data_IF_676234000282
#
_entry.id   IF_676234000282
#
_cell.length_a   1.000
_cell.length_b   1.000
_cell.length_c   1.000
_cell.angle_alpha   90.00
_cell.angle_beta   90.00
_cell.angle_gamma   90.00
#
_symmetry.space_group_name_H-M   'P 1'
#
loop_
_entity.id
_entity.type
_entity.pdbx_description
1 polymer ?
#
# COMPACT_ATOMS: atom_id res chain seq x y z
N UNK A 1 -47.63 26.24 -37.62
CA UNK A 1 -46.92 25.26 -37.33
C UNK A 1 -45.44 25.81 -36.60
N UNK A 2 -45.36 25.85 -35.37
CA UNK A 2 -44.23 26.41 -34.48
C UNK A 2 -43.16 24.72 -34.76
N UNK A 3 -42.16 24.84 -34.95
CA UNK A 3 -41.03 24.10 -35.58
C UNK A 3 -39.87 24.08 -33.71
N UNK A 4 -40.43 22.70 -33.21
CA UNK A 4 -39.87 22.41 -32.28
C UNK A 4 -38.60 22.38 -32.28
N UNK A 5 -37.56 23.33 -31.27
CA UNK A 5 -35.51 23.02 -31.20
C UNK A 5 -35.39 21.87 -30.79
N UNK A 6 -34.65 21.10 -31.04
CA UNK A 6 -34.05 19.72 -30.55
C UNK A 6 -33.38 20.84 -29.14
N UNK A 7 -34.00 19.51 -27.99
CA UNK A 7 -33.24 19.85 -27.02
C UNK A 7 -31.73 19.62 -27.15
N UNK A 8 -30.94 21.15 -26.28
CA UNK A 8 -29.50 20.08 -26.25
C UNK A 8 -28.78 19.00 -26.06
N UNK A 9 -28.08 18.61 -26.41
CA UNK A 9 -27.39 17.13 -25.61
C UNK A 9 -26.96 18.04 -23.97
N UNK A 10 -27.25 16.57 -23.61
CA UNK A 10 -26.90 17.10 -22.02
C UNK A 10 -25.18 17.08 -21.75
N UNK A 11 -24.56 18.19 -21.20
CA UNK A 11 -23.55 18.89 -21.01
C UNK A 11 -22.39 17.10 -21.06
N UNK A 12 -21.30 17.09 -21.05
CA UNK A 12 -20.50 16.19 -20.99
C UNK A 12 -20.68 16.48 -18.76
N UNK A 13 -20.80 14.91 -18.43
CA UNK A 13 -19.99 15.49 -17.15
C UNK A 13 -19.23 15.90 -17.11
N UNK A 14 -18.93 16.46 -15.83
CA UNK A 14 -17.93 17.70 -15.60
C UNK A 14 -16.94 16.66 -14.89
N UNK A 15 -15.67 16.77 -15.34
CA UNK A 15 -14.75 15.66 -14.94
C UNK A 15 -14.16 16.15 -13.47
N UNK A 16 -14.84 14.60 -12.60
CA UNK A 16 -14.42 15.38 -10.47
C UNK A 16 -12.92 15.26 -10.76
N UNK A 17 -12.81 16.30 -9.88
CA UNK A 17 -11.22 16.51 -9.41
C UNK A 17 -10.35 15.50 -8.96
N UNK A 18 -9.44 14.93 -9.40
CA UNK A 18 -8.69 14.00 -8.42
C UNK A 18 -8.82 14.08 -7.31
N UNK A 19 -9.52 13.35 -7.03
CA UNK A 19 -9.46 12.78 -5.10
C UNK A 19 -8.50 12.48 -4.78
N UNK A 20 -8.12 13.08 -3.52
CA UNK A 20 -6.81 12.72 -3.02
C UNK A 20 -7.48 12.03 -1.86
N UNK A 21 -6.71 11.08 -1.08
CA UNK A 21 -7.12 10.14 -0.25
C UNK A 21 -6.79 10.95 1.03
N UNK A 22 -6.24 12.19 1.36
CA UNK A 22 -6.00 13.50 2.24
C UNK A 22 -6.91 14.49 2.29
N UNK A 23 -8.06 14.07 1.67
CA UNK A 23 -9.09 15.73 1.25
C UNK A 23 -9.88 15.87 2.78
N UNK A 24 -10.42 16.70 3.16
CA UNK A 24 -11.24 16.86 4.29
C UNK A 24 -12.61 16.05 4.20
N UNK A 25 -12.83 15.72 2.86
CA UNK A 25 -14.58 15.25 2.79
C UNK A 25 -13.88 13.84 2.43
N UNK A 26 -12.93 13.15 2.50
CA UNK A 26 -12.42 11.80 1.96
C UNK A 26 -12.62 10.94 3.48
N UNK A 27 -12.60 9.58 3.65
CA UNK A 27 -13.18 8.87 4.68
C UNK A 27 -12.06 8.19 5.37
N UNK A 28 -10.65 8.28 4.77
CA UNK A 28 -9.48 7.97 4.95
C UNK A 28 -8.28 8.99 5.23
N UNK A 29 -8.84 10.80 5.03
CA UNK A 29 -8.67 11.44 5.69
C UNK A 29 -8.92 11.73 7.64
N UNK A 30 -10.11 11.07 7.40
CA UNK A 30 -10.80 10.76 9.28
C UNK A 30 -10.22 9.87 9.75
N UNK A 31 -10.06 8.83 9.08
CA UNK A 31 -9.30 7.67 9.62
C UNK A 31 -7.96 7.77 10.10
N UNK A 32 -7.00 8.76 9.03
CA UNK A 32 -5.84 9.38 9.38
C UNK A 32 -5.89 10.02 10.37
N UNK A 33 -6.10 11.01 10.69
CA UNK A 33 -6.70 12.05 11.90
C UNK A 33 -7.04 11.00 13.24
N UNK A 34 -7.64 10.23 13.17
CA UNK A 34 -7.71 9.46 14.35
C UNK A 34 -6.76 8.64 14.80
N UNK A 35 -6.13 8.10 13.88
CA UNK A 35 -5.19 7.46 13.89
C UNK A 35 -3.53 7.89 14.75
N UNK A 36 -3.32 9.05 14.07
CA UNK A 36 -2.81 10.03 14.27
C UNK A 36 -2.72 10.58 15.88
N UNK A 37 -4.52 11.19 15.56
CA UNK A 37 -4.44 11.66 17.39
C UNK A 37 -4.14 10.77 18.62
N UNK A 38 -4.16 9.79 18.35
CA UNK A 38 -4.39 8.05 19.07
C UNK A 38 -2.58 8.06 19.53
N UNK A 39 -1.82 8.49 18.50
CA UNK A 39 -0.39 8.44 18.53
C UNK A 39 -0.35 7.13 19.11
N UNK A 40 1.18 7.05 19.38
CA UNK A 40 1.92 5.52 19.89
C UNK A 40 1.08 4.96 21.01
N UNK A 41 0.32 5.19 21.32
CA UNK A 41 -0.93 5.38 22.72
C UNK A 41 -1.84 3.98 22.21
N UNK A 42 -2.29 3.52 20.88
CA UNK A 42 -2.91 2.98 20.70
C UNK A 42 -2.58 1.45 20.28
N UNK A 43 -3.46 0.69 20.78
CA UNK A 43 -2.83 -0.62 20.50
C UNK A 43 -3.45 -1.61 19.38
N UNK A 44 -4.30 -1.36 18.81
CA UNK A 44 -4.69 -2.42 17.18
C UNK A 44 -4.62 -2.45 16.06
N UNK A 45 -4.26 -3.27 15.55
CA UNK A 45 -4.05 -3.39 13.99
C UNK A 45 -5.01 -2.90 13.48
N UNK A 46 -6.80 -3.35 13.49
CA UNK A 46 -8.20 -2.98 13.10
C UNK A 46 -8.18 -1.75 12.46
N UNK A 47 -7.76 -0.14 12.73
CA UNK A 47 -7.48 1.07 12.78
C UNK A 47 -6.37 1.13 11.65
N UNK A 48 -5.10 0.85 11.49
CA UNK A 48 -4.54 0.68 10.81
C UNK A 48 -5.06 0.24 9.50
N UNK A 49 -5.83 -1.20 9.46
CA UNK A 49 -6.19 -1.75 8.33
C UNK A 49 -7.05 -0.87 7.77
N UNK A 50 -8.24 -0.80 8.60
CA UNK A 50 -9.37 0.49 8.34
C UNK A 50 -8.90 1.63 7.83
N UNK A 51 -7.90 2.04 7.99
CA UNK A 51 -7.40 3.60 7.41
C UNK A 51 -6.99 2.97 6.05
N UNK A 52 -6.20 1.74 6.11
CA UNK A 52 -5.50 1.62 4.22
C UNK A 52 -6.72 0.72 3.72
N UNK A 53 -7.31 0.38 4.07
CA UNK A 53 -8.83 0.13 3.07
C UNK A 53 -9.40 1.61 2.54
N UNK A 54 -9.18 2.45 3.29
CA UNK A 54 -10.32 3.39 2.97
C UNK A 54 -9.12 4.19 1.61
N UNK A 55 -8.14 4.52 2.34
CA UNK A 55 -6.98 5.15 0.99
C UNK A 55 -6.71 4.40 0.31
N UNK A 56 -6.49 2.76 -0.25
CA UNK A 56 -6.63 2.40 -1.43
C UNK A 56 -7.76 2.06 -2.08
N UNK A 57 -8.93 2.55 -1.48
CA UNK A 57 -10.49 2.65 -1.95
C UNK A 57 -10.23 3.68 -2.80
N UNK A 58 -9.86 4.89 -2.66
CA UNK A 58 -9.67 6.43 -3.68
C UNK A 58 -9.17 5.71 -4.67
N UNK A 59 -8.29 4.71 -4.93
CA UNK A 59 -7.72 4.65 -6.22
C UNK A 59 -7.45 3.71 -6.34
N UNK A 60 -8.58 2.15 -5.89
CA UNK A 60 -8.78 1.01 -6.77
C UNK A 60 -10.20 0.67 -6.62
N UNK A 61 -10.56 1.53 -7.33
CA UNK A 61 -12.47 1.48 -7.47
C UNK A 61 -12.34 -0.05 -7.75
N UNK A 62 -14.07 -0.92 -7.46
CA UNK A 62 -14.36 -1.71 -7.70
C UNK A 62 -15.11 -1.87 -9.20
N UNK A 63 -15.53 -0.80 -9.92
CA UNK A 63 -16.24 -0.59 -10.67
C UNK A 63 -15.87 -0.93 -12.14
N UNK A 64 -16.46 -1.53 -13.40
CA UNK A 64 -15.91 -1.58 -14.38
C UNK A 64 -17.06 -0.29 -15.16
N UNK A 65 -16.27 0.10 -16.62
CA UNK A 65 -17.07 0.98 -17.42
C UNK A 65 -17.72 -0.74 -18.16
N UNK A 66 -18.40 -0.41 -17.99
CA UNK A 66 -19.66 -1.63 -18.22
C UNK A 66 -19.31 -1.72 -20.18
N UNK A 67 -18.97 -2.58 -20.64
CA UNK A 67 -19.30 -3.16 -21.93
C UNK A 67 -17.67 -3.23 -22.19
N UNK A 68 -16.71 -3.09 -21.94
CA UNK A 68 -15.47 -3.21 -21.88
C UNK A 68 -14.45 -4.54 -21.71
N UNK A 69 -14.81 -5.33 -21.42
CA UNK A 69 -13.70 -6.44 -20.69
C UNK A 69 -12.89 -5.94 -19.40
N UNK A 70 -13.37 -4.85 -18.79
CA UNK A 70 -12.67 -4.77 -18.09
C UNK A 70 -11.79 -4.96 -16.82
N UNK A 71 -10.74 -4.46 -16.25
CA UNK A 71 -9.78 -5.17 -15.35
C UNK A 71 -11.04 -4.65 -13.97
N UNK A 72 -11.06 -5.08 -12.70
CA UNK A 72 -12.04 -5.28 -11.46
C UNK A 72 -11.12 -5.32 -10.57
N UNK A 73 -10.73 -4.62 -9.79
CA UNK A 73 -10.43 -4.38 -8.56
C UNK A 73 -11.24 -4.26 -7.42
N UNK A 74 -10.54 -5.23 -6.11
CA UNK A 74 -11.34 -6.22 -5.42
C UNK A 74 -9.92 -6.00 -4.04
N UNK A 75 -10.58 -5.15 -3.37
CA UNK A 75 -9.81 -4.60 -2.06
C UNK A 75 -10.09 -5.35 -0.68
N UNK A 76 -9.30 -6.03 -0.10
CA UNK A 76 -9.92 -7.44 0.50
C UNK A 76 -9.02 -7.25 2.22
N UNK A 77 -9.28 -7.34 3.26
CA UNK A 77 -8.83 -7.23 4.35
C UNK A 77 -9.01 -8.87 4.91
N UNK A 78 -7.52 -9.23 5.29
CA UNK A 78 -7.33 -10.62 5.71
C UNK A 78 -6.51 -11.16 7.06
N UNK A 79 -6.97 -11.84 7.55
CA UNK A 79 -6.37 -12.09 9.05
C UNK A 79 -5.09 -13.07 8.95
N UNK A 80 -4.66 -13.25 7.32
CA UNK A 80 -3.62 -14.43 7.26
C UNK A 80 -3.53 -14.95 6.29
N UNK A 81 -1.96 -14.83 5.66
CA UNK A 81 -2.09 -16.25 4.54
C UNK A 81 -1.03 -17.20 4.49
N UNK A 82 -1.02 -18.45 4.62
CA UNK A 82 0.24 -19.03 4.93
C UNK A 82 0.08 -19.77 5.59
N UNK A 83 1.22 -20.93 6.18
CA UNK A 83 0.92 -21.83 7.25
C UNK A 83 0.80 -20.87 8.76
N UNK A 84 0.15 -21.52 9.76
CA UNK A 84 -0.32 -21.11 10.25
C UNK A 84 0.49 -20.40 11.70
N UNK A 85 1.24 -19.36 12.52
CA UNK A 85 2.12 -18.97 12.59
C UNK A 85 2.00 -19.88 14.22
N UNK A 86 3.49 -20.36 14.78
CA UNK A 86 3.53 -21.36 16.14
C UNK A 86 3.24 -20.60 17.56
N UNK A 87 2.74 -19.25 17.00
CA UNK A 87 1.77 -18.43 18.08
C UNK A 87 1.17 -17.94 17.29
N UNK A 88 -0.11 -18.10 16.75
CA UNK A 88 -1.14 -17.18 16.84
C UNK A 88 -0.79 -16.07 17.37
N UNK A 89 -0.88 -14.88 17.08
CA UNK A 89 -0.53 -13.85 17.61
C UNK A 89 -2.20 -13.25 18.04
N UNK A 90 -2.21 -13.31 19.21
CA UNK A 90 -3.74 -12.97 20.38
C UNK A 90 -4.38 -11.69 19.21
N UNK A 91 -3.55 -10.74 18.68
CA UNK A 91 -3.74 -9.58 17.61
C UNK A 91 -3.33 -10.21 16.50
N UNK A 92 -4.77 -10.46 15.64
CA UNK A 92 -4.47 -11.06 14.04
C UNK A 92 -3.96 -10.11 13.36
N UNK A 93 -2.48 -10.03 13.12
CA UNK A 93 -2.07 -9.24 11.92
C UNK A 93 -3.12 -8.96 10.59
N UNK A 94 -3.27 -8.14 10.42
CA UNK A 94 -4.33 -7.27 9.17
C UNK A 94 -3.54 -7.00 8.09
N UNK A 95 -4.11 -7.57 6.98
CA UNK A 95 -3.58 -7.81 5.25
C UNK A 95 -4.34 -6.74 5.31
N UNK A 96 -4.17 -6.07 4.43
CA UNK A 96 -4.86 -5.38 3.15
C UNK A 96 -4.11 -5.49 1.90
N UNK A 97 -5.21 -7.00 1.01
CA UNK A 97 -4.46 -7.11 -0.51
C UNK A 97 -4.93 -6.22 -1.67
N UNK A 98 -4.94 -5.33 -2.57
CA UNK A 98 -5.46 -4.87 -3.39
C UNK A 98 -5.48 -6.06 -4.84
N UNK A 99 -6.25 -6.72 -5.27
CA UNK A 99 -6.31 -7.97 -6.08
C UNK A 99 -7.58 -7.39 -7.41
N UNK A 100 -6.62 -8.02 -8.63
CA UNK A 100 -7.39 -7.42 -10.03
C UNK A 100 -7.97 -9.03 -10.28
N UNK A 101 -9.26 -8.95 -10.72
CA UNK A 101 -9.87 -10.08 -11.52
C UNK A 101 -9.93 -9.69 -13.21
N UNK A 102 -9.63 -10.20 -14.03
CA UNK A 102 -9.77 -10.87 -15.27
C UNK A 102 -10.91 -10.95 -15.49
N UNK A 103 -12.36 -10.76 -16.07
CA UNK A 103 -13.07 -11.07 -16.29
C UNK A 103 -13.13 -11.04 -18.14
N UNK A 104 -13.66 -11.62 -18.93
CA UNK A 104 -13.69 -11.83 -19.88
C UNK A 104 -14.87 -11.98 -20.35
N UNK A 105 -15.74 -11.11 -20.96
CA UNK A 105 -17.03 -11.26 -21.39
C UNK A 105 -17.66 -12.66 -21.98
N UNK A 106 -18.56 -13.24 -21.30
CA UNK A 106 -19.34 -14.36 -21.44
C UNK A 106 -18.45 -15.83 -20.92
N UNK A 107 -17.36 -15.06 -19.78
CA UNK A 107 -16.91 -16.57 -19.31
C UNK A 107 -17.93 -16.99 -18.19
N UNK A 108 -18.30 -18.24 -17.65
CA UNK A 108 -18.74 -18.37 -16.69
C UNK A 108 -17.61 -18.16 -15.44
N UNK A 109 -18.09 -17.63 -14.25
CA UNK A 109 -17.47 -17.45 -12.88
C UNK A 109 -16.13 -18.61 -12.30
N UNK A 110 -16.21 -19.18 -12.52
CA UNK A 110 -15.43 -20.46 -12.18
C UNK A 110 -13.82 -20.19 -12.60
N UNK A 111 -14.00 -19.66 -14.36
CA UNK A 111 -12.50 -19.39 -14.77
C UNK A 111 -11.89 -17.57 -14.66
N UNK A 112 -12.36 -17.42 -13.49
CA UNK A 112 -11.94 -16.30 -12.70
C UNK A 112 -10.44 -15.88 -12.40
N UNK A 113 -9.67 -15.52 -13.39
CA UNK A 113 -8.08 -15.66 -12.74
C UNK A 113 -7.95 -14.41 -11.66
N UNK A 114 -7.29 -14.32 -10.44
CA UNK A 114 -7.24 -13.14 -9.18
C UNK A 114 -5.89 -13.23 -9.10
N UNK A 115 -5.36 -11.64 -9.05
CA UNK A 115 -3.93 -11.50 -8.92
C UNK A 115 -3.82 -10.10 -8.01
N UNK A 116 -2.77 -10.66 -6.73
CA UNK A 116 -2.57 -9.35 -5.98
C UNK A 116 -1.56 -8.86 -6.88
N UNK A 117 -1.72 -6.95 -6.41
CA UNK A 117 -0.65 -6.08 -6.71
C UNK A 117 -0.12 -5.79 -5.91
N UNK A 118 -1.06 -5.58 -4.56
CA UNK A 118 -0.62 -4.68 -3.51
C UNK A 118 -0.68 -5.43 -2.25
N UNK A 119 0.21 -5.38 -1.33
CA UNK A 119 0.18 -5.78 -0.07
C UNK A 119 0.26 -5.09 0.87
N UNK A 120 -0.66 -4.69 1.51
CA UNK A 120 -0.58 -3.87 3.12
C UNK A 120 -0.35 -4.47 4.62
N UNK A 121 1.02 -4.59 4.94
CA UNK A 121 0.92 -5.20 6.50
C UNK A 121 0.61 -4.26 6.99
N UNK A 122 -0.39 -4.28 7.85
CA UNK A 122 -0.72 -3.30 9.16
C UNK A 122 -0.38 -3.66 10.57
N UNK A 123 0.44 -3.00 11.17
CA UNK A 123 0.69 -3.17 12.62
C UNK A 123 0.20 -1.82 13.38
N UNK A 124 0.12 -2.41 14.84
CA UNK A 124 0.26 -0.97 15.70
C UNK A 124 1.07 -0.35 16.07
N UNK A 125 0.87 1.12 16.34
CA UNK A 125 2.20 2.06 16.52
C UNK A 125 3.24 1.64 17.66
N UNK A 126 3.03 0.60 18.23
CA UNK A 126 4.19 0.11 19.18
C UNK A 126 5.12 -0.45 18.52
N UNK A 127 5.11 -0.80 17.14
CA UNK A 127 6.27 -1.68 16.24
C UNK A 127 6.88 -0.43 15.86
N UNK A 128 6.51 0.67 15.89
CA UNK A 128 7.06 1.99 15.27
C UNK A 128 8.53 2.36 16.44
N UNK A 129 9.50 1.40 15.92
CA UNK A 129 10.64 1.25 16.23
C UNK A 129 11.69 -0.20 15.55
N UNK A 130 12.90 0.23 15.67
CA UNK A 130 13.69 -0.82 14.59
C UNK A 130 13.25 -2.34 15.03
N UNK A 131 13.39 -3.00 16.60
CA UNK A 131 12.87 -4.46 16.23
C UNK A 131 11.54 -4.41 15.60
N UNK A 132 10.27 -3.54 16.08
CA UNK A 132 9.18 -3.44 15.57
C UNK A 132 9.93 -3.70 14.08
N UNK A 133 9.77 -2.91 13.02
CA UNK A 133 10.04 -2.67 11.19
C UNK A 133 10.58 -4.11 11.10
N UNK A 134 11.73 -4.18 11.77
CA UNK A 134 12.05 -5.90 10.97
C UNK A 134 11.27 -6.99 11.73
N UNK A 135 10.43 -7.09 12.76
CA UNK A 135 10.17 -7.89 12.96
C UNK A 135 8.55 -8.38 12.43
N UNK A 136 8.00 -7.12 11.59
CA UNK A 136 6.85 -6.96 10.60
C UNK A 136 7.36 -7.21 9.21
N UNK A 137 8.77 -6.69 8.83
CA UNK A 137 9.71 -7.16 7.52
C UNK A 137 9.39 -8.72 7.49
N UNK A 138 10.22 -9.26 8.36
CA UNK A 138 10.25 -10.28 8.51
C UNK A 138 9.11 -11.34 8.43
N UNK A 139 8.04 -11.20 8.86
CA UNK A 139 6.60 -11.99 9.10
C UNK A 139 6.16 -11.33 7.71
N UNK A 140 5.95 -10.28 6.93
CA UNK A 140 6.00 -10.22 5.61
C UNK A 140 6.19 -11.17 4.73
N UNK A 141 7.56 -11.53 4.78
CA UNK A 141 8.77 -12.49 3.98
C UNK A 141 8.29 -13.52 3.76
N UNK A 142 8.03 -14.11 5.19
CA UNK A 142 7.25 -15.53 5.25
C UNK A 142 5.96 -15.66 4.53
N UNK A 143 5.30 -14.59 4.76
CA UNK A 143 3.61 -14.66 4.29
C UNK A 143 4.09 -14.94 2.45
N UNK A 144 4.96 -14.05 2.28
CA UNK A 144 5.09 -13.63 0.98
C UNK A 144 5.45 -14.71 -0.48
N UNK A 145 6.59 -15.05 0.72
CA UNK A 145 7.10 -16.48 0.32
C UNK A 145 6.46 -17.43 -0.32
N UNK A 146 5.38 -17.82 0.48
CA UNK A 146 4.19 -18.65 0.33
C UNK A 146 3.24 -18.14 -0.94
N UNK A 147 2.51 -17.11 -0.65
CA UNK A 147 1.47 -16.29 -1.29
C UNK A 147 1.65 -15.93 -2.52
N UNK A 148 3.25 -15.46 -3.01
CA UNK A 148 3.53 -14.79 -4.29
C UNK A 148 5.36 -15.97 -4.13
N UNK A 149 5.33 -16.86 -4.29
CA UNK A 149 6.46 -17.71 -4.24
C UNK A 149 7.21 -17.40 -5.73
N UNK A 150 6.69 -17.19 -6.54
CA UNK A 150 7.01 -17.31 -8.28
C UNK A 150 6.37 -15.56 -8.56
N UNK A 151 6.22 -14.68 -8.38
CA UNK A 151 5.98 -13.27 -8.76
C UNK A 151 6.02 -12.11 -8.24
N UNK A 152 6.16 -11.07 -8.33
CA UNK A 152 6.39 -9.99 -8.27
C UNK A 152 4.95 -9.21 -7.31
N UNK A 153 5.19 -8.30 -6.41
CA UNK A 153 4.10 -8.02 -5.63
C UNK A 153 4.28 -6.56 -4.73
N UNK A 154 3.80 -5.63 -5.16
CA UNK A 154 4.11 -4.08 -4.65
C UNK A 154 3.70 -4.76 -2.75
N UNK A 155 4.31 -3.52 -2.10
CA UNK A 155 4.77 -4.21 -0.66
C UNK A 155 4.44 -2.80 0.35
N UNK A 156 3.63 -3.22 0.99
CA UNK A 156 3.47 -1.04 1.77
C UNK A 156 3.54 -2.46 3.64
N UNK A 157 4.45 -1.55 4.03
CA UNK A 157 4.47 -2.10 5.83
C UNK A 157 4.03 -0.89 6.47
N UNK A 158 2.73 -0.82 7.13
CA UNK A 158 2.01 0.38 7.45
C UNK A 158 2.35 0.54 9.09
N UNK A 159 3.07 0.54 10.00
CA UNK A 159 3.19 0.84 11.23
C UNK A 159 2.52 2.40 12.03
N UNK A 160 1.58 2.16 12.54
CA UNK A 160 0.76 3.05 13.13
C UNK A 160 0.14 4.06 11.71
N UNK A 161 0.62 5.19 12.20
CA UNK A 161 0.68 6.55 11.33
C UNK A 161 1.43 6.84 10.43
N UNK A 162 2.45 5.81 9.92
CA UNK A 162 3.70 5.64 9.40
C UNK A 162 3.71 4.63 8.24
N UNK A 163 4.47 4.79 7.26
CA UNK A 163 4.62 3.59 6.47
C UNK A 163 5.62 4.02 5.89
N UNK A 164 6.19 2.49 5.06
CA UNK A 164 7.51 2.53 4.21
C UNK A 164 7.02 1.30 2.93
N UNK A 165 7.51 1.68 1.77
CA UNK A 165 6.89 0.49 0.09
C UNK A 165 8.05 -0.03 -0.05
N UNK A 166 7.75 -1.16 -0.73
CA UNK A 166 9.08 -1.91 -1.05
C UNK A 166 8.41 -2.95 -2.20
N UNK A 167 8.89 -3.36 -3.20
CA UNK A 167 8.67 -4.80 -3.61
C UNK A 167 8.92 -5.67 -3.22
N UNK A 168 8.20 -6.67 -3.53
CA UNK A 168 8.67 -8.50 -3.00
C UNK A 168 8.72 -8.72 -4.72
N UNK A 169 9.94 -9.98 -5.20
CA UNK A 169 10.49 -10.02 -6.04
C UNK A 169 11.25 -11.11 -6.03
N UNK A 170 10.73 -12.13 -6.31
CA UNK A 170 11.09 -13.91 -5.77
C UNK A 170 11.97 -14.34 -7.01
N UNK A 171 12.04 -13.41 -8.22
CA UNK A 171 12.36 -14.04 -9.62
C UNK A 171 13.78 -13.46 -9.48
N UNK A 172 13.76 -12.48 -9.40
CA UNK A 172 14.98 -11.80 -9.38
C UNK A 172 16.06 -11.31 -8.44
N UNK A 173 16.37 -12.40 -7.68
CA UNK A 173 17.12 -12.70 -6.21
C UNK A 173 18.12 -11.80 -7.10
N UNK A 174 18.66 -10.83 -6.71
CA UNK A 174 19.70 -9.72 -7.39
C UNK A 174 21.24 -10.40 -7.49
N UNK A 175 21.67 -10.72 -8.56
CA UNK A 175 22.99 -11.10 -8.69
C UNK A 175 23.42 -9.82 -8.00
N UNK A 176 24.80 -10.45 -7.40
CA UNK A 176 25.23 -9.23 -6.78
C UNK A 176 25.89 -8.32 -7.59
N UNK A 177 25.11 -7.06 -8.47
CA UNK A 177 25.42 -5.77 -9.26
C UNK A 177 25.61 -5.11 -8.32
N UNK A 178 26.86 -4.37 -8.16
CA UNK A 178 27.73 -3.07 -7.15
C UNK A 178 26.44 -2.11 -7.49
N UNK A 179 25.19 -1.88 -7.76
CA UNK A 179 24.43 -1.10 -7.94
C UNK A 179 23.70 -0.77 -7.06
N UNK A 180 22.59 -1.95 -6.06
CA UNK A 180 22.14 -1.76 -4.39
C UNK A 180 22.73 -2.39 -3.72
N UNK A 181 23.34 -2.01 -2.50
CA UNK A 181 23.30 -2.86 -1.88
C UNK A 181 22.12 -3.62 -1.00
N UNK A 182 22.64 -4.60 0.22
CA UNK A 182 21.78 -5.58 0.41
C UNK A 182 21.49 -4.50 2.00
N UNK A 183 19.62 -4.51 2.20
CA UNK A 183 18.73 -4.22 3.07
C UNK A 183 19.16 -4.59 4.09
N UNK A 184 19.27 -3.33 4.77
CA UNK A 184 19.45 -3.97 6.72
C UNK A 184 18.52 -2.75 7.63
N UNK A 185 18.09 -3.30 8.48
CA UNK A 185 17.85 -2.38 10.02
C UNK A 185 18.82 -2.31 10.93
N UNK A 186 19.38 -1.35 11.63
CA UNK A 186 20.71 -1.39 12.68
C UNK A 186 20.37 -1.25 13.91
N UNK A 187 20.41 -2.22 14.70
CA UNK A 187 19.88 -2.55 16.39
C UNK A 187 19.75 -1.05 16.98
N UNK A 188 18.57 -0.62 17.67
CA UNK A 188 18.72 0.10 18.28
C UNK A 188 19.62 0.50 19.66
N UNK A 189 20.38 -0.85 20.10
CA UNK A 189 21.47 -0.73 20.59
C UNK A 189 22.87 -0.16 20.09
N UNK A 190 22.59 -0.02 18.85
CA UNK A 190 24.03 0.18 17.50
C UNK A 190 24.78 -1.12 17.61
N UNK A 191 24.53 -2.24 18.04
CA UNK A 191 25.39 -2.90 18.36
C UNK A 191 25.71 -4.57 17.12
N UNK A 192 24.75 -4.00 16.01
CA UNK A 192 25.07 -4.65 14.73
C UNK A 192 23.76 -4.55 13.70
N UNK A 193 23.55 -5.87 12.63
CA UNK A 193 22.22 -5.14 11.62
C UNK A 193 21.45 -6.13 11.49
N UNK A 194 20.18 -5.84 10.85
CA UNK A 194 19.73 -7.36 11.04
C UNK A 194 19.60 -7.46 9.45
N UNK A 195 20.26 -7.83 8.63
CA UNK A 195 19.71 -8.37 6.93
C UNK A 195 18.17 -8.10 6.56
N UNK A 196 17.82 -8.15 5.78
CA UNK A 196 16.58 -7.98 5.43
C UNK A 196 16.79 -8.77 3.98
N UNK A 197 16.00 -9.80 3.72
CA UNK A 197 15.90 -10.74 2.74
C UNK A 197 15.87 -10.32 1.13
N UNK A 198 17.06 -10.63 0.59
CA UNK A 198 17.13 -9.63 -1.09
C UNK A 198 16.24 -9.76 -2.08
N UNK A 199 14.96 -10.46 -1.60
CA UNK A 199 13.79 -10.61 -2.30
C UNK A 199 12.93 -9.05 -2.20
N UNK A 200 13.36 -8.61 -0.75
CA UNK A 200 12.77 -7.21 -0.72
C UNK A 200 13.34 -6.14 -1.12
N UNK A 201 13.23 -5.45 -1.98
CA UNK A 201 13.91 -3.91 -2.87
C UNK A 201 13.12 -3.00 -2.68
N UNK A 202 13.78 -1.30 -2.45
CA UNK A 202 13.09 -0.12 -3.00
C UNK A 202 12.12 -0.42 -3.95
N UNK A 203 10.92 0.32 -3.91
CA UNK A 203 9.90 0.36 -5.00
C UNK A 203 10.57 1.49 -6.26
N UNK A 204 11.52 2.75 -5.67
CA UNK A 204 11.88 3.91 -5.95
C UNK A 204 12.71 4.56 -4.28
N UNK A 205 13.83 5.38 -5.29
CA UNK A 205 14.56 6.51 -4.44
C UNK A 205 13.11 6.48 -3.62
N UNK A 206 13.98 6.39 -1.80
CA UNK A 206 12.99 7.16 -0.45
C UNK A 206 13.99 7.54 0.26
N UNK A 207 13.60 8.39 1.30
CA UNK A 207 14.24 8.73 2.64
C UNK A 207 14.30 8.18 3.71
N UNK A 208 13.86 6.99 3.72
CA UNK A 208 14.19 6.10 4.38
C UNK A 208 14.85 5.19 4.33
N UNK A 209 15.48 4.88 2.61
CA UNK A 209 16.55 3.81 2.50
C UNK A 209 18.13 4.97 2.07
N UNK A 210 19.19 4.66 2.66
CA UNK A 210 20.24 5.23 2.75
C UNK A 210 20.48 4.43 1.18
N UNK A 211 20.60 5.09 -0.01
CA UNK A 211 20.88 4.16 -1.19
C UNK A 211 22.73 3.96 -1.56
N UNK A 212 23.13 4.47 -0.45
CA UNK A 212 24.55 3.91 -0.71
C UNK A 212 24.85 2.75 0.64
N UNK A 213 24.21 2.58 1.60
CA UNK A 213 24.59 1.56 2.60
C UNK A 213 23.89 0.27 2.61
N UNK A 214 22.21 0.39 2.23
CA UNK A 214 21.27 -0.27 2.03
C UNK A 214 20.84 -0.03 3.12
N UNK A 215 20.34 0.90 4.26
CA UNK A 215 19.99 0.97 5.58
C UNK A 215 18.64 1.68 5.51
N UNK A 216 17.96 0.68 6.68
CA UNK A 216 16.74 1.10 6.49
C UNK A 216 16.69 2.22 7.45
N UNK A 217 16.30 3.38 7.55
CA UNK A 217 16.39 4.64 8.75
C UNK A 217 14.87 4.21 9.39
N UNK A 218 14.65 4.00 10.13
CA UNK A 218 13.20 3.68 10.53
C UNK A 218 12.53 5.14 11.07
N UNK A 219 13.40 5.99 11.58
CA UNK A 219 12.77 7.16 12.07
C UNK A 219 12.44 7.86 10.84
N UNK A 220 12.83 7.56 9.52
CA UNK A 220 11.97 8.65 8.44
C UNK A 220 11.20 7.98 7.71
N UNK A 221 10.35 6.56 8.46
CA UNK A 221 9.31 6.03 7.75
C UNK A 221 8.50 7.59 7.39
N UNK A 222 7.35 7.36 6.46
CA UNK A 222 6.71 8.38 5.96
C UNK A 222 5.65 8.36 6.80
N UNK A 223 5.18 9.76 7.25
CA UNK A 223 3.70 9.93 8.02
C UNK A 223 2.84 10.30 7.22
N UNK A 224 1.42 10.03 7.56
CA UNK A 224 0.59 10.02 6.83
C UNK A 224 -0.37 11.47 7.35
N UNK A 225 0.09 11.97 8.13
CA UNK A 225 -0.49 12.89 9.11
C UNK A 225 -1.13 14.18 7.97
N UNK A 226 -2.18 14.36 7.83
CA UNK A 226 -2.72 15.37 6.72
C UNK A 226 -3.76 15.96 7.75
N UNK A 227 -3.75 16.71 8.27
CA UNK A 227 -3.87 18.10 8.83
C UNK A 227 -3.32 19.25 8.99
N UNK A 228 -1.87 19.30 9.74
CA UNK A 228 -1.22 20.34 9.80
C UNK A 228 -0.60 20.70 8.64
N UNK A 229 -0.74 22.54 8.96
CA UNK A 229 -0.27 23.58 8.00
C UNK A 229 0.07 23.88 8.41
N UNK A 230 1.28 24.58 7.66
CA UNK A 230 2.34 25.67 7.70
C UNK A 230 1.95 27.04 6.35
N UNK A 231 2.67 28.14 6.91
CA UNK A 231 2.70 28.85 5.74
C UNK A 231 3.74 29.34 5.15
N UNK A 232 3.23 29.06 3.81
CA UNK A 232 4.88 29.13 2.75
C UNK A 232 4.19 30.14 1.72
N UNK A 233 4.76 31.39 1.82
CA UNK A 233 4.55 32.28 0.79
C UNK A 233 3.26 33.13 1.08
N UNK A 234 2.43 32.80 1.97
CA UNK A 234 1.68 33.59 2.45
C UNK A 234 0.19 32.62 2.18
N UNK A 235 0.37 31.51 1.88
CA UNK A 235 -0.79 30.49 1.77
C UNK A 235 -1.00 29.29 2.97
N UNK A 236 -1.85 28.91 3.48
CA UNK A 236 -1.76 27.68 4.22
C UNK A 236 -1.29 26.19 3.14
N UNK A 237 -0.57 25.56 3.42
CA UNK A 237 0.16 24.27 2.76
C UNK A 237 0.09 23.27 3.86
N UNK A 238 -0.44 21.97 3.27
CA UNK A 238 -0.05 20.81 4.70
C UNK A 238 1.44 20.60 4.29
N UNK A 239 1.39 20.20 5.81
CA UNK A 239 3.20 20.34 6.27
C UNK A 239 3.82 18.83 5.66
N UNK A 240 2.97 18.21 5.10
CA UNK A 240 3.31 16.39 5.15
C UNK A 240 2.59 16.36 3.40
N UNK A 241 2.77 17.77 3.01
CA UNK A 241 2.10 17.63 1.24
C UNK A 241 2.91 16.38 0.53
N UNK A 242 4.21 16.48 0.90
CA UNK A 242 5.39 15.96 0.10
C UNK A 242 5.03 14.86 -0.25
N UNK A 243 5.08 14.58 1.04
CA UNK A 243 4.91 13.09 1.57
C UNK A 243 3.63 11.99 1.02
N UNK A 244 2.32 12.77 1.50
CA UNK A 244 0.83 12.08 1.01
C UNK A 244 1.15 12.30 -0.60
N UNK A 245 1.52 13.17 -1.67
CA UNK A 245 1.87 12.95 -3.05
C UNK A 245 2.52 12.19 -3.53
N UNK A 246 3.96 11.84 -2.95
CA UNK A 246 4.75 10.48 -2.92
C UNK A 246 3.34 9.09 -3.20
N UNK A 247 2.95 9.00 -2.30
CA UNK A 247 2.08 7.87 -1.85
C UNK A 247 1.08 7.96 -2.67
N UNK A 248 0.18 8.80 -2.87
CA UNK A 248 -0.85 9.02 -4.10
C UNK A 248 0.08 8.27 -5.47
N UNK A 249 1.26 9.06 -5.87
CA UNK A 249 2.00 8.68 -7.17
C UNK A 249 2.48 6.92 -6.89
N UNK A 250 2.92 6.94 -5.95
CA UNK A 250 3.10 5.36 -5.68
C UNK A 250 1.75 4.82 -6.11
N UNK A 251 0.82 4.89 -5.29
CA UNK A 251 -0.75 4.15 -5.73
C UNK A 251 -1.48 4.11 -6.86
N UNK A 252 -1.16 4.87 -8.04
CA UNK A 252 -0.98 5.72 -9.02
C UNK A 252 -0.37 4.74 -9.81
N UNK A 253 0.62 4.66 -10.07
CA UNK A 253 1.66 3.72 -10.74
C UNK A 253 2.07 2.66 -10.24
N UNK A 254 1.15 1.92 -8.77
CA UNK A 254 0.76 0.02 -8.73
C UNK A 254 -0.42 0.39 -9.55
N UNK A 255 -1.41 0.89 -9.48
CA UNK A 255 -2.82 0.63 -10.65
C UNK A 255 -2.44 0.72 -11.79
N UNK A 256 -1.40 1.63 -12.23
CA UNK A 256 -0.93 1.57 -14.04
C UNK A 256 0.21 0.25 -14.49
N UNK A 257 0.82 -0.25 -13.16
CA UNK A 257 1.76 -0.98 -13.41
C UNK A 257 1.04 -2.71 -14.02
N UNK A 258 2.16 -3.01 -14.98
CA UNK A 258 1.64 -4.35 -15.54
C UNK A 258 3.08 -5.53 -14.86
N UNK A 259 2.13 -6.42 -13.88
CA UNK A 259 3.03 -7.27 -13.29
C UNK A 259 2.30 -8.74 -14.30
N UNK A 260 3.17 -9.92 -13.97
CA UNK A 260 3.05 -11.77 -14.47
C UNK A 260 2.90 -12.20 -13.85
N UNK A 261 2.18 -13.23 -13.67
CA UNK A 261 1.62 -14.28 -13.24
C UNK A 261 0.12 -14.43 -12.27
N UNK A 262 -0.36 -15.54 -11.92
CA UNK A 262 -1.86 -15.42 -11.18
C UNK A 262 -1.22 -16.03 -9.65
N UNK A 263 -2.27 -15.52 -8.69
CA UNK A 263 -2.46 -16.30 -7.52
C UNK A 263 -2.33 -17.99 -7.76
N UNK A 264 -2.09 -18.78 -6.86
CA UNK A 264 -1.95 -19.73 -6.75
C UNK A 264 -3.60 -19.85 -6.66
N UNK A 265 -4.11 -21.26 -6.65
CA UNK A 265 -5.74 -21.70 -6.79
C UNK A 265 -5.85 -22.24 -5.20
N UNK A 266 -4.93 -22.10 -4.60
CA UNK A 266 -5.25 -22.74 -3.28
C UNK A 266 -5.54 -21.01 -2.52
N UNK A 267 -5.71 -20.47 -2.81
CA UNK A 267 -5.59 -19.00 -2.06
C UNK A 267 -7.28 -18.25 -2.76
#
# INVERSE_FOLDING_TARGET
MAQQQPAAPPAPPAVQPPQHFWEHWCTAHDLIFEMYKRGPRYQYEDIVAHTWLDICGVYFYPFETPGSGGVRWNIRREAYRGLPPKKLSEVKPDIVTIRVTHAQPGQASSDRHYRDYLWVECKKATYDNPHGWKDVLHESIDRLAIAHANRMVFLIIAVGYKCMWFVWDPLNQLPAQPAQPQLFITRADGTGNWLIDARIKPAQPTAWINATTGEIVCGNAMELECRTTVQIGGQNVLQNINNLTMLENFLNGVRNATLQGLNPPTF
#
